data_IF_847308700500
#
_entry.id   IF_847308700500
#
_cell.length_a   1.000
_cell.length_b   1.000
_cell.length_c   1.000
_cell.angle_alpha   90.00
_cell.angle_beta   90.00
_cell.angle_gamma   90.00
#
_symmetry.space_group_name_H-M   'P 1'
#
loop_
_entity.id
_entity.type
_entity.pdbx_description
1 polymer ?
#
# COMPACT_ATOMS: atom_id res chain seq x y z
N UNK A 1 -1.78 -3.48 -25.10
CA UNK A 1 -1.91 -4.15 -23.81
C UNK A 1 -2.84 -4.80 -23.95
N UNK A 2 -4.09 -5.02 -24.23
CA UNK A 2 -5.05 -5.97 -24.49
C UNK A 2 -4.96 -6.79 -24.99
N UNK A 3 -3.80 -6.77 -26.44
CA UNK A 3 -3.85 -7.89 -27.29
C UNK A 3 -2.62 -9.10 -26.57
N UNK A 4 -2.09 -8.92 -25.39
CA UNK A 4 -1.22 -9.07 -24.52
C UNK A 4 -1.87 -9.51 -23.12
N UNK A 5 -3.08 -8.64 -22.77
CA UNK A 5 -3.86 -9.71 -22.18
C UNK A 5 -4.33 -11.21 -22.48
N UNK A 6 -5.57 -10.73 -23.95
CA UNK A 6 -5.76 -11.88 -24.44
C UNK A 6 -4.74 -12.92 -25.18
N UNK A 7 -4.02 -12.87 -25.06
CA UNK A 7 -2.51 -14.01 -24.91
C UNK A 7 -2.47 -14.63 -23.89
N UNK A 8 -2.01 -13.86 -22.98
CA UNK A 8 -2.11 -14.61 -21.29
C UNK A 8 -2.97 -15.00 -21.19
N UNK A 9 -4.39 -15.08 -20.78
CA UNK A 9 -5.68 -15.80 -20.66
C UNK A 9 -5.73 -16.95 -21.52
N UNK A 10 -5.47 -16.67 -23.19
CA UNK A 10 -5.79 -17.60 -23.76
C UNK A 10 -4.18 -18.98 -23.49
N UNK A 11 -2.87 -18.47 -22.88
CA UNK A 11 -1.92 -19.07 -22.54
C UNK A 11 -2.18 -19.63 -20.73
N UNK A 12 -3.18 -19.18 -20.19
CA UNK A 12 -3.56 -19.80 -18.62
C UNK A 12 -4.22 -21.48 -18.57
N UNK A 13 -3.49 -22.40 -18.14
CA UNK A 13 -3.71 -24.00 -17.91
C UNK A 13 -4.10 -23.72 -16.67
N UNK A 14 -4.27 -23.20 -15.54
CA UNK A 14 -4.22 -23.79 -14.45
C UNK A 14 -5.49 -22.90 -13.98
N UNK A 15 -6.37 -24.04 -12.89
CA UNK A 15 -7.20 -23.69 -11.93
C UNK A 15 -7.39 -22.63 -10.84
N UNK A 16 -5.68 -23.03 -10.65
CA UNK A 16 -5.27 -22.60 -9.26
C UNK A 16 -4.58 -20.94 -8.79
N UNK A 17 -4.74 -20.26 -10.49
CA UNK A 17 -4.22 -19.44 -10.74
C UNK A 17 -5.42 -17.93 -11.09
N UNK A 18 -5.17 -16.87 -10.39
CA UNK A 18 -6.52 -16.10 -11.00
C UNK A 18 -5.84 -14.98 -11.76
N UNK A 19 -5.79 -15.07 -12.93
CA UNK A 19 -5.03 -13.81 -13.83
C UNK A 19 -5.91 -12.62 -13.86
N UNK A 20 -5.46 -11.17 -13.51
CA UNK A 20 -5.93 -10.24 -13.70
C UNK A 20 -5.71 -9.08 -14.78
N UNK A 21 -6.45 -8.78 -15.55
CA UNK A 21 -7.09 -7.91 -16.53
C UNK A 21 -6.22 -6.52 -15.98
N UNK A 22 -5.25 -5.80 -16.79
CA UNK A 22 -4.52 -4.58 -16.25
C UNK A 22 -5.13 -3.24 -17.00
N UNK A 23 -5.94 -2.37 -16.80
CA UNK A 23 -6.36 -1.52 -17.54
C UNK A 23 -4.86 -0.32 -17.55
N UNK A 24 -4.60 0.42 -18.59
CA UNK A 24 -3.36 1.42 -18.61
C UNK A 24 -3.78 2.40 -19.41
N UNK A 25 -2.94 3.58 -19.41
CA UNK A 25 -3.65 4.78 -20.17
C UNK A 25 -2.70 5.86 -19.76
N UNK A 26 -2.18 6.05 -18.83
CA UNK A 26 -1.64 7.12 -18.11
C UNK A 26 -2.37 8.04 -17.17
N UNK A 27 -2.07 9.05 -18.03
CA UNK A 27 -3.19 10.28 -17.05
C UNK A 27 -3.94 10.64 -18.25
N UNK A 28 -4.36 10.17 -19.08
CA UNK A 28 -5.12 10.31 -20.46
C UNK A 28 -6.62 9.59 -20.14
N UNK A 29 -7.82 10.27 -19.42
CA UNK A 29 -8.95 9.83 -19.54
C UNK A 29 -9.68 9.06 -20.51
N UNK A 30 -9.37 9.55 -21.70
CA UNK A 30 -9.80 8.85 -22.99
C UNK A 30 -9.47 7.35 -23.34
N UNK A 31 -8.11 7.16 -23.03
CA UNK A 31 -7.04 6.09 -23.23
C UNK A 31 -7.41 5.24 -21.99
N UNK A 32 -7.68 5.14 -20.94
CA UNK A 32 -8.08 4.40 -19.69
C UNK A 32 -9.55 4.43 -19.90
N UNK A 33 -10.45 5.30 -20.32
CA UNK A 33 -11.93 4.21 -20.53
C UNK A 33 -11.54 3.54 -21.76
N UNK A 34 -11.22 3.67 -22.95
CA UNK A 34 -10.53 2.61 -24.10
C UNK A 34 -9.78 1.24 -23.35
N UNK A 35 -8.97 1.47 -22.96
CA UNK A 35 -8.39 0.28 -22.18
C UNK A 35 -9.13 -0.63 -21.13
N UNK A 36 -9.97 0.18 -20.41
CA UNK A 36 -11.30 -0.61 -19.68
C UNK A 36 -12.18 -0.88 -20.48
N UNK A 37 -12.35 -1.10 -21.61
CA UNK A 37 -13.75 -1.28 -22.29
C UNK A 37 -13.18 -2.32 -22.91
N UNK A 38 -11.72 -2.25 -23.34
CA UNK A 38 -11.13 -3.43 -23.70
C UNK A 38 -10.49 -4.64 -23.27
N UNK A 39 -10.41 -4.06 -22.02
CA UNK A 39 -10.00 -5.42 -21.18
C UNK A 39 -10.69 -6.06 -20.07
N UNK A 40 -12.07 -4.87 -19.82
CA UNK A 40 -13.27 -5.99 -19.25
C UNK A 40 -14.48 -6.53 -20.05
N UNK A 41 -14.01 -6.23 -21.20
CA UNK A 41 -14.44 -7.38 -22.25
C UNK A 41 -14.27 -8.44 -22.72
N UNK A 42 -12.76 -8.99 -21.89
CA UNK A 42 -12.09 -10.13 -22.01
C UNK A 42 -12.41 -10.88 -20.97
N UNK A 43 -12.93 -10.50 -19.85
CA UNK A 43 -14.02 -11.00 -18.53
C UNK A 43 -12.82 -11.54 -17.53
N UNK A 44 -11.69 -10.64 -17.06
CA UNK A 44 -11.44 -11.28 -15.83
C UNK A 44 -12.08 -11.53 -14.65
N UNK A 45 -11.20 -12.60 -13.22
CA UNK A 45 -11.76 -12.67 -12.58
C UNK A 45 -11.77 -11.34 -11.31
N UNK A 46 -10.78 -10.43 -11.89
CA UNK A 46 -10.17 -9.60 -11.10
C UNK A 46 -9.54 -8.49 -12.35
N UNK A 47 -9.45 -7.31 -11.78
CA UNK A 47 -9.00 -5.96 -12.51
C UNK A 47 -7.41 -5.16 -11.72
N UNK A 48 -6.40 -4.46 -12.36
CA UNK A 48 -5.41 -4.06 -11.95
C UNK A 48 -5.46 -2.90 -12.47
N UNK A 49 -5.60 -1.63 -11.90
CA UNK A 49 -5.35 -0.35 -12.31
C UNK A 49 -4.06 0.15 -12.50
N UNK A 50 -3.10 -0.03 -13.80
CA UNK A 50 -1.67 -0.07 -13.63
C UNK A 50 -1.53 1.46 -14.08
N UNK A 51 0.06 1.89 -14.01
CA UNK A 51 0.47 3.01 -14.73
C UNK A 51 0.37 4.64 -14.17
N UNK A 52 0.03 3.95 -12.65
CA UNK A 52 -0.10 5.32 -11.70
C UNK A 52 1.29 5.18 -10.96
N UNK A 53 1.46 6.41 -9.82
CA UNK A 53 2.18 6.50 -9.21
C UNK A 53 3.77 5.89 -9.35
N UNK A 54 4.35 6.84 -10.89
CA UNK A 54 5.64 6.92 -11.61
C UNK A 54 6.28 8.07 -11.83
N UNK A 55 5.57 8.92 -10.89
CA UNK A 55 6.09 10.69 -10.46
C UNK A 55 4.68 11.71 -10.95
N UNK A 56 3.63 11.50 -10.92
CA UNK A 56 2.41 12.10 -11.47
C UNK A 56 2.26 12.51 -10.25
N UNK A 57 1.54 14.27 -10.16
CA UNK A 57 0.86 14.69 -8.78
C UNK A 57 0.18 14.09 -7.92
N UNK A 58 -0.19 13.84 -6.53
CA UNK A 58 -1.21 12.99 -6.34
C UNK A 58 -2.81 13.25 -6.31
N UNK A 59 -2.83 14.58 -6.85
CA UNK A 59 -4.44 14.95 -7.33
C UNK A 59 -4.84 14.02 -8.22
N UNK A 60 -3.93 13.99 -9.64
CA UNK A 60 -3.98 13.10 -10.95
C UNK A 60 -4.41 11.61 -10.49
N UNK A 61 -2.98 11.29 -9.64
CA UNK A 61 -3.30 9.80 -9.39
C UNK A 61 -4.36 9.54 -8.48
N UNK A 62 -4.97 10.23 -8.18
CA UNK A 62 -6.49 10.07 -7.55
C UNK A 62 -7.42 10.14 -8.39
N UNK A 63 -7.85 11.21 -9.38
CA UNK A 63 -8.73 11.15 -10.23
C UNK A 63 -8.59 10.61 -11.25
N UNK A 64 -7.56 9.66 -11.77
CA UNK A 64 -7.25 8.46 -12.95
C UNK A 64 -7.91 7.38 -12.24
N UNK A 65 -7.43 7.24 -10.63
CA UNK A 65 -8.00 5.64 -9.81
C UNK A 65 -9.47 5.93 -10.15
N UNK A 66 -10.11 6.97 -9.49
CA UNK A 66 -11.68 7.14 -9.64
C UNK A 66 -12.38 6.64 -10.78
N UNK A 67 -11.62 7.56 -11.93
CA UNK A 67 -12.10 7.34 -13.31
C UNK A 67 -12.19 5.80 -13.52
N UNK A 68 -10.91 5.67 -13.61
CA UNK A 68 -10.56 3.87 -13.66
C UNK A 68 -11.22 2.74 -12.89
N UNK A 69 -12.02 3.59 -11.71
CA UNK A 69 -12.60 2.21 -10.82
C UNK A 69 -13.45 2.67 -10.82
N UNK A 70 -14.41 3.17 -11.46
CA UNK A 70 -15.68 3.17 -12.10
C UNK A 70 -15.86 3.04 -12.97
N UNK A 71 -15.26 2.85 -14.15
CA UNK A 71 -15.35 1.44 -15.37
C UNK A 71 -14.96 0.36 -15.11
N UNK A 72 -14.50 0.40 -13.87
CA UNK A 72 -14.48 -1.76 -13.91
C UNK A 72 -15.63 -2.00 -12.99
N UNK A 73 -16.15 -3.69 -13.13
CA UNK A 73 -17.18 -4.47 -12.35
C UNK A 73 -16.62 -4.17 -11.12
N UNK A 74 -18.27 -3.75 -10.50
CA UNK A 74 -18.08 -3.91 -8.79
C UNK A 74 -17.99 -4.93 -8.13
N UNK A 75 -18.35 -5.85 -8.66
CA UNK A 75 -18.62 -7.42 -7.71
C UNK A 75 -17.13 -7.99 -7.85
N UNK A 76 -15.81 -7.39 -8.83
CA UNK A 76 -14.68 -7.85 -9.08
C UNK A 76 -13.77 -7.29 -8.37
N UNK A 77 -12.64 -8.19 -7.81
CA UNK A 77 -11.57 -7.46 -7.03
C UNK A 77 -10.93 -6.40 -8.15
N UNK A 78 -10.86 -5.38 -7.50
CA UNK A 78 -9.98 -3.81 -7.82
C UNK A 78 -8.49 -3.45 -7.57
N UNK A 79 -7.50 -3.49 -7.89
CA UNK A 79 -6.19 -4.04 -7.62
C UNK A 79 -5.21 -2.60 -8.47
N UNK A 80 -4.59 -1.71 -7.18
CA UNK A 80 -4.01 -0.63 -7.65
C UNK A 80 -2.79 -1.05 -7.02
N UNK A 81 -1.97 -0.70 -8.48
CA UNK A 81 -0.62 -0.67 -8.62
C UNK A 81 0.65 0.02 -7.75
N UNK A 82 1.58 -0.57 -7.06
CA UNK A 82 2.61 -0.11 -6.59
C UNK A 82 1.89 1.56 -5.99
N UNK A 83 1.27 1.75 -5.26
CA UNK A 83 0.59 2.24 -4.47
C UNK A 83 0.44 2.15 -3.08
N UNK A 84 1.04 3.03 -2.16
CA UNK A 84 0.88 2.56 -0.73
C UNK A 84 1.10 3.89 0.27
N UNK A 85 1.22 4.61 0.44
CA UNK A 85 0.97 5.66 1.72
C UNK A 85 0.10 5.28 2.64
N UNK A 86 -0.01 5.16 3.12
CA UNK A 86 -1.40 5.22 4.56
C UNK A 86 -2.57 6.10 4.34
N UNK A 87 -2.28 7.05 3.88
CA UNK A 87 -3.22 7.70 3.31
C UNK A 87 -3.83 7.44 1.91
N UNK A 88 -2.98 7.31 1.14
CA UNK A 88 -3.57 6.56 -0.16
C UNK A 88 -4.20 5.47 -0.19
N UNK A 89 -3.61 4.48 0.57
CA UNK A 89 -4.37 3.20 0.76
C UNK A 89 -6.06 3.61 1.58
N UNK A 90 -6.43 4.70 2.43
CA UNK A 90 -7.09 5.08 2.97
C UNK A 90 -8.21 5.44 2.03
N UNK A 91 -7.82 6.55 1.17
CA UNK A 91 -8.41 7.50 0.02
C UNK A 91 -9.06 6.64 -0.97
N UNK A 92 -8.05 5.23 -1.61
CA UNK A 92 -8.09 4.63 -2.33
C UNK A 92 -9.57 3.73 -2.25
N UNK A 93 -9.28 3.01 -0.74
CA UNK A 93 -10.39 2.09 -0.76
C UNK A 93 -11.40 3.21 -0.43
N UNK A 94 -11.89 4.32 -0.36
CA UNK A 94 -13.04 4.72 -0.36
C UNK A 94 -13.46 4.96 -1.77
N UNK A 95 -12.54 4.75 -2.53
CA UNK A 95 -12.84 4.63 -4.08
C UNK A 95 -13.18 3.57 -4.68
N UNK A 96 -13.24 1.99 -3.53
CA UNK A 96 -13.38 0.89 -4.50
C UNK A 96 -12.46 0.47 -4.18
N UNK A 97 -11.12 0.70 -4.69
CA UNK A 97 -9.79 -0.35 -4.49
C UNK A 97 -10.00 -1.24 -3.24
N UNK A 98 -9.76 -2.45 -3.59
CA UNK A 98 -9.43 -3.75 -3.08
C UNK A 98 -7.94 -4.19 -2.55
N UNK A 99 -7.02 -3.90 -3.22
CA UNK A 99 -5.77 -4.80 -3.50
C UNK A 99 -4.95 -3.24 -3.99
N UNK A 100 -3.81 -4.05 -2.72
CA UNK A 100 -2.87 -2.94 -3.07
C UNK A 100 -1.52 -3.74 -2.96
N UNK A 101 -0.02 -3.12 -3.62
CA UNK A 101 1.19 -3.51 -3.76
C UNK A 101 1.87 -2.36 -3.21
N UNK A 102 3.35 -2.03 -2.49
CA UNK A 102 4.61 -1.08 -2.23
C UNK A 102 5.51 -1.44 -1.88
N UNK A 103 6.50 -0.87 -2.13
CA UNK A 103 7.74 -1.57 -1.46
C UNK A 103 8.36 -0.53 -0.12
N UNK A 104 7.13 0.36 -0.12
CA UNK A 104 7.40 1.38 1.21
C UNK A 104 7.59 0.58 2.63
N UNK A 105 6.53 0.01 3.26
CA UNK A 105 6.83 -0.76 4.40
C UNK A 105 8.33 -1.13 4.89
N UNK A 106 9.28 -1.80 3.61
CA UNK A 106 9.82 -2.33 3.59
C UNK A 106 11.25 -1.30 3.02
N UNK A 107 11.37 -0.82 2.21
CA UNK A 107 12.15 0.20 2.31
C UNK A 107 12.12 1.21 2.67
N UNK A 108 11.28 1.60 3.57
CA UNK A 108 11.80 2.65 4.66
C UNK A 108 12.16 2.36 6.03
N UNK A 109 11.84 1.12 6.08
CA UNK A 109 12.32 0.16 7.20
C UNK A 109 13.84 0.11 7.26
N UNK A 110 13.93 -0.32 6.22
CA UNK A 110 16.09 -0.28 6.28
C UNK A 110 16.65 0.81 5.99
N UNK A 111 15.66 1.97 5.58
CA UNK A 111 16.20 3.32 5.81
C UNK A 111 16.49 4.02 7.44
N UNK A 112 16.06 3.27 8.03
CA UNK A 112 15.35 4.16 9.54
C UNK A 112 14.08 4.63 9.25
N UNK A 113 13.40 4.54 8.69
CA UNK A 113 12.13 5.64 8.77
C UNK A 113 10.80 4.64 8.93
N UNK A 114 10.06 4.44 10.08
CA UNK A 114 9.05 3.66 10.56
C UNK A 114 7.82 4.53 10.31
N UNK A 115 6.64 4.02 10.50
CA UNK A 115 5.37 4.21 10.49
C UNK A 115 4.90 3.95 11.90
N UNK A 116 4.24 5.11 12.66
CA UNK A 116 3.86 5.31 13.79
C UNK A 116 2.08 5.53 13.99
N UNK A 117 1.46 5.09 15.16
CA UNK A 117 0.00 5.87 15.41
C UNK A 117 -0.64 7.26 14.74
N UNK A 118 0.90 8.03 15.00
CA UNK A 118 1.06 9.83 15.36
C UNK A 118 1.64 9.91 13.91
N UNK A 119 2.52 9.37 13.09
CA UNK A 119 2.77 9.97 12.00
C UNK A 119 4.19 8.97 11.59
N UNK A 120 5.23 9.52 11.49
CA UNK A 120 6.31 8.44 11.31
C UNK A 120 7.45 9.19 12.03
N UNK A 121 8.62 8.29 12.06
CA UNK A 121 10.07 8.67 12.99
C UNK A 121 11.00 8.14 11.97
N UNK A 122 12.17 8.98 12.45
CA UNK A 122 13.04 8.01 11.53
C UNK A 122 14.40 8.17 12.97
N UNK A 123 14.26 6.53 13.04
CA UNK A 123 14.96 5.90 14.58
C UNK A 123 16.25 6.23 14.72
N UNK A 124 17.12 7.47 13.28
CA UNK A 124 18.35 7.46 13.61
C UNK A 124 18.64 8.96 13.91
N UNK A 125 17.50 9.58 14.72
CA UNK A 125 17.58 10.60 14.74
C UNK A 125 17.98 10.68 16.44
N UNK A 126 18.88 11.61 16.64
CA UNK A 126 20.14 11.59 18.04
C UNK A 126 18.99 11.33 19.48
N UNK A 127 17.53 12.06 19.71
CA UNK A 127 16.72 12.36 20.28
C UNK A 127 16.76 10.43 21.28
N UNK A 128 16.43 9.51 20.15
CA UNK A 128 16.63 8.20 20.22
C UNK A 128 17.65 7.30 20.78
N UNK A 129 18.47 7.97 21.48
CA UNK A 129 19.53 7.53 21.11
C UNK A 129 19.82 6.88 22.94
N UNK A 130 18.90 7.53 24.03
CA UNK A 130 18.62 6.58 24.91
C UNK A 130 17.17 6.51 25.43
N UNK A 131 16.65 6.53 24.50
CA UNK A 131 15.02 6.38 24.44
C UNK A 131 14.81 4.80 24.72
N UNK A 132 13.69 4.83 25.80
CA UNK A 132 13.85 2.97 26.45
C UNK A 132 12.50 2.47 26.13
N UNK A 133 11.51 3.60 25.49
CA UNK A 133 10.28 3.12 25.08
C UNK A 133 10.12 2.07 23.68
N UNK A 134 9.57 1.84 23.13
CA UNK A 134 9.21 0.80 22.08
C UNK A 134 8.98 2.13 20.76
N UNK A 135 8.90 1.63 19.46
CA UNK A 135 8.90 2.19 18.45
C UNK A 135 7.51 2.94 18.61
N UNK A 136 6.57 2.19 18.50
CA UNK A 136 5.18 2.12 19.30
C UNK A 136 4.26 1.65 20.17
N UNK A 137 3.71 2.27 21.02
CA UNK A 137 3.31 2.02 22.58
C UNK A 137 2.42 1.10 22.27
N UNK A 138 1.09 1.46 20.94
CA UNK A 138 0.14 1.28 20.49
C UNK A 138 0.26 -0.42 19.56
N UNK A 139 1.23 -0.51 19.21
CA UNK A 139 1.76 -1.55 18.45
C UNK A 139 2.19 -3.23 18.91
N UNK A 140 1.48 -4.08 18.97
CA UNK A 140 1.76 -5.32 19.77
C UNK A 140 2.48 -6.17 18.80
N UNK A 141 3.39 -5.78 17.68
CA UNK A 141 4.34 -6.65 16.57
C UNK A 141 5.53 -6.91 17.77
N UNK A 142 5.98 -7.96 17.36
CA UNK A 142 7.41 -8.60 17.91
C UNK A 142 8.08 -7.70 18.80
N UNK A 143 8.94 -6.52 17.52
CA UNK A 143 9.56 -5.48 17.54
C UNK A 143 9.17 -4.56 18.78
N UNK A 144 8.34 -4.33 18.79
CA UNK A 144 7.62 -3.21 19.85
C UNK A 144 7.57 -4.20 21.36
N UNK A 145 7.16 -5.22 21.48
CA UNK A 145 7.46 -5.86 22.51
C UNK A 145 8.55 -6.35 23.37
N UNK A 146 9.62 -5.83 22.36
CA UNK A 146 10.94 -6.93 22.89
C UNK A 146 11.84 -5.69 22.65
N UNK A 147 11.82 -4.82 22.05
CA UNK A 147 13.23 -3.72 21.58
C UNK A 147 12.97 -2.33 21.94
N UNK A 148 13.68 -1.85 22.56
CA UNK A 148 13.43 -0.19 23.10
C UNK A 148 14.02 0.43 21.40
N UNK A 149 13.73 2.01 21.38
CA UNK A 149 14.33 2.62 20.21
C UNK A 149 15.35 2.98 20.78
N UNK A 150 16.14 3.20 21.37
CA UNK A 150 17.35 3.37 22.18
C UNK A 150 18.34 2.32 21.28
N UNK A 151 17.89 0.42 21.42
CA UNK A 151 18.52 -0.59 20.60
C UNK A 151 18.69 -0.55 19.68
N UNK A 152 17.29 -0.30 18.84
CA UNK A 152 17.29 -0.44 17.48
C UNK A 152 17.72 0.65 16.59
N UNK A 153 18.14 1.63 17.27
CA UNK A 153 18.89 3.02 16.86
C UNK A 153 20.30 2.34 16.94
N UNK A 154 20.98 2.12 17.90
CA UNK A 154 22.10 1.20 17.87
C UNK A 154 22.64 0.47 17.36
N UNK A 155 21.48 -0.74 16.49
CA UNK A 155 21.95 -1.27 15.49
C UNK A 155 21.96 -1.02 14.35
N UNK A 156 20.74 -0.41 14.24
CA UNK A 156 20.92 0.82 12.59
C UNK A 156 22.22 1.63 12.22
N UNK A 157 22.56 2.22 13.24
CA UNK A 157 23.82 3.14 13.32
C UNK A 157 25.32 1.93 13.31
N UNK A 158 25.30 0.88 13.85
CA UNK A 158 26.32 0.41 13.48
C UNK A 158 26.28 -0.79 12.04
N UNK A 159 25.17 -0.36 11.98
CA UNK A 159 24.98 -1.43 10.31
C UNK A 159 24.79 -2.75 10.69
N UNK A 160 24.17 -2.87 11.90
CA UNK A 160 23.70 -4.80 11.76
C UNK A 160 22.13 -5.25 11.30
N UNK A 161 22.49 -5.95 10.68
CA UNK A 161 21.53 -6.29 9.70
C UNK A 161 19.67 -6.65 10.70
N UNK A 162 20.03 -7.20 11.24
CA UNK A 162 19.16 -7.02 12.80
C UNK A 162 17.97 -6.07 12.60
N UNK A 163 18.61 -5.09 12.55
CA UNK A 163 18.37 -3.85 12.71
C UNK A 163 17.02 -3.64 11.64
N UNK A 164 17.61 -3.44 10.29
CA UNK A 164 16.85 -4.07 9.30
C UNK A 164 15.79 -4.97 9.43
N UNK A 165 15.57 -6.04 10.14
CA UNK A 165 14.68 -7.31 9.93
C UNK A 165 13.91 -6.78 10.79
N UNK A 166 14.10 -6.48 12.20
CA UNK A 166 13.15 -5.88 13.23
C UNK A 166 12.45 -4.59 12.57
N UNK A 167 13.05 -3.50 11.87
CA UNK A 167 11.72 -2.44 11.57
C UNK A 167 11.52 -2.76 10.53
N UNK A 168 11.58 -4.01 9.88
CA UNK A 168 10.67 -4.63 8.64
C UNK A 168 9.68 -5.35 9.42
N UNK A 169 9.62 -5.45 10.16
CA UNK A 169 8.88 -6.61 11.09
C UNK A 169 7.56 -5.31 11.43
N UNK A 170 8.60 -4.41 12.14
CA UNK A 170 7.10 -3.28 12.69
C UNK A 170 6.11 -2.67 11.51
N UNK A 171 7.43 -1.82 10.63
CA UNK A 171 6.28 -1.50 9.23
C UNK A 171 4.86 -2.18 8.70
N UNK A 172 5.69 -3.38 8.39
CA UNK A 172 4.73 -4.44 7.50
C UNK A 172 3.29 -4.78 8.59
N UNK A 173 3.99 -4.92 9.80
CA UNK A 173 2.52 -4.85 11.34
C UNK A 173 1.71 -3.91 11.10
N UNK A 174 2.16 -2.89 10.88
CA UNK A 174 1.97 -1.43 10.74
C UNK A 174 1.01 -1.36 9.79
N UNK A 175 1.45 -2.24 8.75
CA UNK A 175 0.10 -1.59 7.68
C UNK A 175 -0.90 -2.68 7.16
N UNK A 176 -0.17 -3.95 7.88
CA UNK A 176 -1.14 -4.80 8.18
C UNK A 176 -2.76 -4.56 9.25
N UNK A 177 -2.28 -4.00 9.96
CA UNK A 177 -3.07 -3.05 10.77
C UNK A 177 -4.28 -2.13 10.17
N UNK A 178 -3.33 -1.38 9.59
CA UNK A 178 -4.23 -0.31 8.91
C UNK A 178 -5.40 -0.59 8.29
N UNK A 179 -5.10 -1.65 7.11
CA UNK A 179 -5.87 -2.54 6.39
C UNK A 179 -6.73 -2.77 7.50
N UNK A 180 -6.45 -3.77 8.16
CA UNK A 180 -7.14 -3.91 9.17
C UNK A 180 -8.94 -3.07 9.20
N UNK A 181 -8.22 -1.95 9.92
CA UNK A 181 -8.92 -0.81 10.47
C UNK A 181 -9.93 -0.30 9.43
N UNK A 182 -8.83 -0.17 8.06
CA UNK A 182 -9.88 0.27 6.73
C UNK A 182 -11.14 -1.23 6.57
N UNK A 183 -10.82 -2.28 6.53
CA UNK A 183 -11.68 -3.30 6.57
C UNK A 183 -12.61 -3.28 7.22
N UNK A 184 -12.59 -3.15 8.62
CA UNK A 184 -13.32 -2.97 9.64
C UNK A 184 -14.82 -1.63 9.94
N UNK A 185 -13.92 -0.71 9.12
CA UNK A 185 -14.90 0.12 9.04
C UNK A 185 -15.73 0.14 7.79
N UNK A 186 -15.20 -0.56 7.02
CA UNK A 186 -16.19 -1.20 5.91
C UNK A 186 -17.18 -1.80 6.61
N UNK A 187 -17.23 -2.72 6.66
CA UNK A 187 -18.00 -3.40 7.69
C UNK A 187 -19.08 -3.00 8.76
N UNK A 188 -18.04 -2.23 9.49
CA UNK A 188 -19.39 -1.52 10.42
C UNK A 188 -20.10 0.12 9.55
N UNK A 189 -19.89 0.04 8.49
CA UNK A 189 -20.21 1.30 7.90
C UNK A 189 -20.41 2.61 8.24
N UNK A 190 -18.93 2.44 9.28
CA UNK A 190 -18.81 4.03 9.60
C UNK A 190 -17.69 4.70 8.90
N UNK A 191 -18.14 6.01 9.07
CA UNK A 191 -16.83 7.11 8.44
C UNK A 191 -15.37 6.49 9.15
N UNK A 192 -14.08 6.49 8.30
CA UNK A 192 -13.36 6.76 8.44
C UNK A 192 -12.68 7.80 9.75
N UNK A 193 -12.52 7.60 10.70
CA UNK A 193 -12.38 8.20 12.18
C UNK A 193 -11.36 8.10 11.83
N UNK A 194 -10.10 7.60 11.20
CA UNK A 194 -8.37 7.70 11.67
C UNK A 194 -8.16 8.54 10.46
N UNK A 195 -7.19 9.79 10.89
CA UNK A 195 -6.52 10.65 9.97
C UNK A 195 -5.22 9.90 10.40
N UNK A 196 -4.36 9.46 9.21
CA UNK A 196 -2.80 9.50 9.15
C UNK A 196 -1.89 10.72 8.68
N UNK A 197 -1.30 11.05 9.53
CA UNK A 197 -0.64 12.48 8.58
C UNK A 197 0.64 11.56 8.37
N UNK A 198 1.08 12.41 7.28
CA UNK A 198 2.78 12.47 6.68
C UNK A 198 3.83 13.49 7.73
N UNK A 199 4.13 13.36 8.86
CA UNK A 199 4.35 14.33 9.89
C UNK A 199 5.73 13.70 10.30
N UNK A 200 6.79 14.40 10.60
CA UNK A 200 7.98 13.55 10.75
C UNK A 200 7.66 14.15 12.77
N UNK A 201 7.27 13.25 13.69
CA UNK A 201 7.30 13.47 14.98
C UNK A 201 8.75 12.83 15.25
#
# INVERSE_FOLDING_TARGET
>A
TTRWAKRCKDALQTENQSLFGIVQGGMHPNLRKESAEQITALDFPGYAIGGLSVGEEKHLMNDMTELTAALLPELKPRYLMGVGTPENLLTCSTIGVDMFDCVMPTRNARNGNLFVTDGKINIRNAQYKNDPDPIDSNCPCYTCQNYSRAYLRHLIMVGEILAMHLLTVHNSAFYQNWMKNIRQAIEDDIPFAFSWQDTIV
#
